data_IF_894042200347
#
_entry.id   IF_894042200347
#
_cell.length_a   1.000
_cell.length_b   1.000
_cell.length_c   1.000
_cell.angle_alpha   90.00
_cell.angle_beta   90.00
_cell.angle_gamma   90.00
#
_symmetry.space_group_name_H-M   'P 1'
#
loop_
_entity.id
_entity.type
_entity.pdbx_description
1 polymer ?
#
# COMPACT_ATOMS: atom_id res chain seq x y z
N UNK A 1 39.81 -12.34 -10.99
CA UNK A 1 40.42 -13.07 -12.37
C UNK A 1 41.31 -13.98 -12.71
N UNK A 2 42.29 -13.65 -11.76
CA UNK A 2 43.95 -14.19 -11.43
C UNK A 2 43.68 -15.68 -11.00
N UNK A 3 42.98 -15.85 -9.30
CA UNK A 3 42.91 -17.11 -8.77
C UNK A 3 42.37 -17.79 -9.90
N UNK A 4 41.65 -17.98 -10.51
CA UNK A 4 40.60 -18.62 -11.29
C UNK A 4 41.34 -19.48 -12.92
N UNK A 5 42.55 -18.45 -13.13
CA UNK A 5 43.45 -18.69 -14.56
C UNK A 5 44.55 -19.75 -13.80
N UNK A 6 44.66 -20.01 -13.03
CA UNK A 6 45.96 -21.05 -11.63
C UNK A 6 45.23 -22.20 -11.14
N UNK A 7 44.29 -22.34 -12.14
CA UNK A 7 43.60 -23.89 -11.40
C UNK A 7 43.77 -24.58 -12.60
N UNK A 8 43.64 -24.26 -13.78
CA UNK A 8 43.27 -25.07 -15.07
C UNK A 8 42.15 -25.83 -15.45
N UNK A 9 41.41 -25.21 -15.29
CA UNK A 9 40.05 -25.15 -15.52
C UNK A 9 39.00 -24.88 -16.87
N UNK A 10 38.70 -25.80 -17.27
CA UNK A 10 37.78 -25.65 -18.53
C UNK A 10 36.57 -24.14 -18.53
N UNK A 11 36.03 -24.69 -17.37
CA UNK A 11 34.44 -23.44 -17.36
C UNK A 11 35.21 -23.24 -16.06
N UNK A 12 34.61 -21.88 -15.70
CA UNK A 12 34.14 -21.86 -13.77
C UNK A 12 32.68 -20.46 -13.97
N UNK A 13 31.79 -21.01 -13.30
CA UNK A 13 30.26 -20.74 -13.16
C UNK A 13 29.75 -20.51 -11.97
N UNK A 14 28.89 -19.80 -11.56
CA UNK A 14 27.85 -19.72 -10.73
C UNK A 14 26.80 -19.70 -10.83
N UNK A 15 26.06 -20.56 -10.41
CA UNK A 15 24.63 -20.61 -10.36
C UNK A 15 23.99 -20.20 -9.20
N UNK A 16 23.13 -19.14 -9.09
CA UNK A 16 22.11 -18.40 -8.23
C UNK A 16 20.49 -19.58 -8.45
N UNK A 17 20.58 -19.94 -6.95
CA UNK A 17 18.95 -20.74 -6.75
C UNK A 17 18.29 -19.47 -6.26
N UNK A 18 16.85 -19.34 -7.41
CA UNK A 18 15.77 -18.66 -7.45
C UNK A 18 14.76 -19.55 -6.76
N UNK A 19 14.29 -19.21 -5.73
CA UNK A 19 12.58 -19.77 -4.62
C UNK A 19 11.89 -18.80 -5.17
N UNK A 20 10.84 -19.44 -6.23
CA UNK A 20 9.55 -19.09 -6.42
C UNK A 20 8.60 -20.30 -6.01
N UNK A 21 8.07 -20.59 -6.72
CA UNK A 21 6.76 -21.80 -6.37
C UNK A 21 7.27 -22.68 -6.73
N UNK A 22 8.67 -23.30 -7.04
CA UNK A 22 9.92 -24.07 -7.52
C UNK A 22 10.72 -23.35 -7.41
N UNK A 23 11.93 -24.35 -6.70
CA UNK A 23 13.26 -24.05 -6.65
C UNK A 23 14.15 -24.27 -7.84
N UNK A 24 14.85 -23.26 -8.38
CA UNK A 24 15.55 -23.60 -9.66
C UNK A 24 16.67 -23.04 -9.95
N UNK A 25 17.70 -23.37 -10.09
CA UNK A 25 19.01 -22.55 -10.41
C UNK A 25 19.41 -21.96 -11.91
N UNK A 26 20.01 -20.76 -11.54
CA UNK A 26 20.56 -20.77 -13.24
C UNK A 26 21.78 -19.48 -13.39
N UNK A 27 22.22 -19.96 -14.78
CA UNK A 27 24.24 -19.82 -14.70
C UNK A 27 23.90 -18.38 -14.58
N UNK A 28 24.15 -17.75 -13.51
CA UNK A 28 24.26 -16.17 -13.67
C UNK A 28 25.86 -15.34 -14.29
N UNK A 29 26.70 -16.25 -13.78
CA UNK A 29 27.89 -15.81 -13.90
C UNK A 29 29.21 -17.09 -14.75
N UNK A 30 29.83 -17.32 -16.22
CA UNK A 30 30.58 -18.14 -16.91
C UNK A 30 31.77 -17.43 -17.33
N UNK A 31 33.09 -18.38 -16.89
CA UNK A 31 34.30 -18.08 -17.54
C UNK A 31 34.33 -19.11 -17.93
N UNK A 32 35.09 -19.33 -19.57
CA UNK A 32 35.72 -20.29 -20.14
C UNK A 32 36.94 -19.78 -20.88
N UNK A 33 37.58 -21.11 -20.49
CA UNK A 33 39.12 -20.85 -20.87
C UNK A 33 39.03 -21.17 -22.61
N UNK A 34 40.27 -20.43 -23.80
CA UNK A 34 40.25 -20.54 -25.03
C UNK A 34 39.82 -21.74 -25.33
N UNK A 35 38.95 -21.68 -26.82
CA UNK A 35 38.05 -22.71 -27.12
C UNK A 35 37.59 -23.86 -26.84
N UNK A 36 37.08 -23.53 -25.19
CA UNK A 36 35.47 -24.09 -24.58
C UNK A 36 34.34 -23.47 -25.19
N UNK A 37 33.36 -23.79 -25.22
CA UNK A 37 32.17 -23.50 -25.90
C UNK A 37 31.54 -22.90 -24.62
N UNK A 38 30.64 -21.38 -23.80
CA UNK A 38 29.67 -21.39 -22.77
C UNK A 38 28.74 -22.03 -23.03
N UNK A 39 27.94 -22.04 -21.77
CA UNK A 39 26.79 -23.08 -21.61
C UNK A 39 25.71 -22.25 -20.86
N UNK A 40 26.68 -20.80 -20.88
CA UNK A 40 25.80 -19.85 -19.88
C UNK A 40 24.15 -19.95 -20.54
N UNK A 41 23.94 -19.77 -21.59
CA UNK A 41 22.80 -19.17 -22.37
C UNK A 41 21.54 -20.40 -22.01
N UNK A 42 22.45 -21.66 -22.49
CA UNK A 42 21.40 -23.10 -22.21
C UNK A 42 20.97 -23.78 -21.25
N UNK A 43 21.56 -22.91 -19.71
CA UNK A 43 21.96 -23.48 -18.54
C UNK A 43 21.08 -22.23 -17.72
N UNK A 44 19.60 -21.79 -17.83
CA UNK A 44 18.61 -20.86 -17.11
C UNK A 44 17.76 -21.67 -16.71
N UNK A 45 17.48 -21.34 -15.52
CA UNK A 45 16.43 -22.08 -14.65
C UNK A 45 16.22 -23.65 -14.99
N UNK A 46 17.31 -24.29 -14.39
CA UNK A 46 17.40 -25.47 -14.18
C UNK A 46 16.29 -26.22 -12.58
N UNK A 47 15.63 -26.71 -13.28
CA UNK A 47 14.89 -27.15 -11.79
C UNK A 47 15.54 -28.00 -11.01
N UNK A 48 15.50 -27.82 -9.71
CA UNK A 48 16.38 -28.49 -8.11
C UNK A 48 15.85 -29.91 -8.75
N UNK A 49 14.32 -30.25 -8.80
CA UNK A 49 14.30 -31.93 -8.71
C UNK A 49 15.07 -32.57 -10.43
N UNK A 50 15.94 -31.47 -11.18
CA UNK A 50 16.47 -32.25 -12.15
C UNK A 50 18.07 -32.61 -11.66
N UNK A 51 18.39 -32.03 -10.54
CA UNK A 51 19.58 -32.49 -9.81
C UNK A 51 19.84 -32.50 -8.52
N UNK A 52 18.66 -33.50 -8.11
CA UNK A 52 18.16 -33.81 -6.36
C UNK A 52 19.16 -33.91 -5.52
N UNK A 53 20.36 -34.68 -6.18
CA UNK A 53 21.18 -35.50 -5.10
C UNK A 53 22.41 -33.92 -4.76
N UNK A 54 22.61 -33.53 -6.43
CA UNK A 54 23.77 -31.94 -5.68
C UNK A 54 22.57 -31.20 -4.69
N UNK A 55 21.27 -31.07 -5.07
CA UNK A 55 19.90 -29.95 -4.33
C UNK A 55 20.02 -30.50 -3.10
N UNK A 56 20.11 -31.59 -2.61
CA UNK A 56 20.11 -32.33 -1.20
C UNK A 56 21.70 -31.75 -0.22
N UNK A 57 22.41 -32.02 -1.15
CA UNK A 57 24.09 -31.84 -0.68
C UNK A 57 24.57 -30.68 -0.62
N UNK A 58 23.68 -29.69 -1.06
CA UNK A 58 24.07 -28.61 -1.31
C UNK A 58 22.96 -27.93 -0.05
N UNK A 59 22.17 -28.14 0.01
CA UNK A 59 21.47 -27.95 1.15
C UNK A 59 22.24 -28.06 2.91
N UNK A 60 22.88 -29.37 2.54
CA UNK A 60 23.73 -29.42 3.91
C UNK A 60 25.07 -28.60 4.15
N UNK A 61 25.44 -27.99 2.98
CA UNK A 61 26.73 -27.17 3.35
C UNK A 61 27.72 -28.42 2.55
N UNK A 62 27.52 -29.62 1.90
CA UNK A 62 28.62 -30.45 1.21
C UNK A 62 29.01 -30.18 -0.15
N UNK A 63 30.26 -30.06 -0.13
CA UNK A 63 30.93 -29.76 -1.57
C UNK A 63 30.47 -31.30 -2.46
N UNK A 64 30.83 -31.15 -3.89
CA UNK A 64 30.36 -31.75 -5.07
C UNK A 64 31.66 -32.01 -5.54
N UNK A 65 32.59 -33.21 -5.18
CA UNK A 65 33.99 -33.67 -5.86
C UNK A 65 33.71 -34.66 -6.86
N UNK A 66 33.68 -34.53 -8.00
CA UNK A 66 33.85 -35.16 -9.35
C UNK A 66 34.79 -36.17 -9.50
N UNK A 67 36.04 -36.93 -9.57
CA UNK A 67 37.39 -36.84 -9.85
C UNK A 67 37.40 -37.78 -11.86
N UNK A 68 35.89 -38.41 -11.64
CA UNK A 68 35.99 -39.39 -12.71
C UNK A 68 34.13 -39.72 -13.25
N UNK A 69 33.39 -38.59 -14.15
CA UNK A 69 32.24 -38.89 -14.52
C UNK A 69 31.55 -40.18 -14.16
N UNK A 70 32.44 -41.11 -14.60
CA UNK A 70 31.35 -42.34 -15.34
C UNK A 70 31.42 -43.03 -13.83
N UNK A 71 32.06 -42.69 -12.95
CA UNK A 71 31.65 -43.54 -11.93
C UNK A 71 30.35 -43.02 -10.86
N UNK A 72 30.07 -41.87 -11.55
CA UNK A 72 29.07 -41.55 -10.52
C UNK A 72 27.43 -42.06 -11.51
N UNK A 73 27.48 -42.47 -12.66
CA UNK A 73 26.04 -43.00 -13.18
C UNK A 73 25.00 -43.61 -12.42
N UNK A 74 25.48 -44.75 -11.63
CA UNK A 74 24.75 -45.17 -10.78
C UNK A 74 23.88 -44.60 -9.87
N UNK A 75 25.07 -43.77 -9.08
CA UNK A 75 24.99 -42.88 -7.64
C UNK A 75 24.09 -41.56 -8.06
N UNK A 76 23.95 -41.42 -9.34
CA UNK A 76 23.51 -39.75 -9.51
C UNK A 76 23.24 -39.68 -11.05
N UNK A 77 22.62 -40.34 -11.30
CA UNK A 77 22.30 -40.67 -13.00
C UNK A 77 21.55 -39.50 -13.49
N UNK A 78 20.66 -38.90 -13.07
CA UNK A 78 20.08 -37.22 -13.41
C UNK A 78 21.11 -36.40 -14.03
N UNK A 79 22.03 -36.04 -12.62
CA UNK A 79 23.06 -35.35 -13.06
C UNK A 79 24.17 -35.89 -13.75
N UNK A 80 24.58 -37.25 -13.78
CA UNK A 80 25.73 -37.60 -15.04
C UNK A 80 24.49 -37.24 -16.28
N UNK A 81 23.77 -37.29 -16.77
CA UNK A 81 23.17 -36.91 -18.18
C UNK A 81 23.14 -35.70 -18.23
N UNK A 82 23.22 -34.83 -17.25
CA UNK A 82 23.54 -33.33 -17.92
C UNK A 82 24.36 -33.11 -17.92
N UNK A 83 25.56 -33.12 -17.33
CA UNK A 83 27.30 -33.54 -17.35
C UNK A 83 27.83 -33.88 -18.36
N UNK A 84 27.52 -35.11 -18.78
CA UNK A 84 28.15 -35.73 -20.27
C UNK A 84 27.68 -34.94 -21.73
N UNK A 85 26.65 -34.50 -22.04
CA UNK A 85 26.42 -33.70 -22.81
C UNK A 85 26.88 -32.49 -22.84
N UNK A 86 28.13 -31.92 -21.77
CA UNK A 86 28.46 -30.36 -21.85
C UNK A 86 30.18 -31.42 -21.51
N UNK A 87 30.84 -32.52 -22.19
CA UNK A 87 32.10 -32.77 -21.73
C UNK A 87 32.70 -32.49 -20.98
N UNK A 88 31.95 -32.58 -20.04
CA UNK A 88 32.50 -32.66 -17.99
C UNK A 88 32.96 -33.89 -17.95
N UNK A 89 33.95 -34.36 -17.47
CA UNK A 89 34.67 -35.48 -16.84
C UNK A 89 34.87 -35.42 -15.75
N UNK A 90 35.70 -34.20 -14.85
CA UNK A 90 35.86 -33.85 -13.56
C UNK A 90 34.99 -32.51 -13.19
N UNK A 91 34.95 -32.65 -12.24
CA UNK A 91 33.84 -30.95 -11.61
C UNK A 91 34.30 -31.34 -10.15
N UNK A 92 34.20 -29.84 -9.66
CA UNK A 92 34.20 -29.64 -8.23
C UNK A 92 33.00 -28.42 -8.06
N UNK A 93 31.99 -28.42 -7.15
CA UNK A 93 31.40 -27.93 -6.43
C UNK A 93 30.83 -27.44 -5.32
N UNK A 94 31.01 -25.62 -5.06
CA UNK A 94 30.56 -25.45 -4.23
C UNK A 94 29.41 -24.97 -3.54
N UNK A 95 28.33 -25.28 -2.85
CA UNK A 95 27.53 -24.18 -2.70
C UNK A 95 27.70 -22.57 -1.75
N UNK A 96 26.82 -21.81 -2.34
CA UNK A 96 27.16 -20.09 -1.89
C UNK A 96 25.73 -20.45 -0.51
N UNK A 97 26.39 -19.88 0.36
CA UNK A 97 25.10 -19.07 1.50
C UNK A 97 24.91 -17.57 1.82
N UNK A 98 24.11 -17.25 1.83
CA UNK A 98 23.63 -15.74 1.95
C UNK A 98 22.98 -15.67 3.50
N UNK A 99 23.32 -15.63 4.56
CA UNK A 99 22.99 -15.41 5.91
C UNK A 99 22.35 -16.80 6.20
N UNK A 100 23.11 -18.09 5.90
CA UNK A 100 22.31 -19.23 6.46
C UNK A 100 21.52 -19.53 5.57
N UNK A 101 21.33 -19.55 4.19
CA UNK A 101 20.71 -19.79 3.07
C UNK A 101 21.08 -19.82 2.32
N UNK A 102 21.06 -20.92 1.45
CA UNK A 102 21.26 -21.48 -0.20
C UNK A 102 21.29 -20.64 -0.75
N UNK A 103 22.36 -19.82 -1.52
CA UNK A 103 22.04 -19.25 -2.27
C UNK A 103 22.17 -19.50 -3.79
N UNK A 104 23.11 -20.39 -4.18
CA UNK A 104 23.29 -20.77 -4.92
C UNK A 104 25.02 -22.11 -5.16
N UNK A 105 25.28 -21.78 -6.05
CA UNK A 105 26.65 -22.86 -5.78
C UNK A 105 27.11 -21.86 -7.20
N UNK A 106 29.07 -22.69 -6.76
CA UNK A 106 30.08 -21.59 -7.67
C UNK A 106 31.00 -23.38 -7.97
N UNK A 107 30.47 -23.44 -9.59
CA UNK A 107 31.66 -24.82 -10.23
C UNK A 107 32.68 -24.46 -10.67
N UNK A 108 33.65 -25.21 -10.90
CA UNK A 108 34.70 -25.28 -11.85
C UNK A 108 34.40 -26.84 -12.70
N UNK A 109 34.86 -27.23 -14.01
CA UNK A 109 34.61 -28.01 -15.01
C UNK A 109 35.84 -28.80 -15.03
N UNK A 110 36.28 -29.78 -15.53
CA UNK A 110 37.50 -30.43 -15.76
C UNK A 110 38.86 -29.60 -14.64
N UNK A 111 38.78 -29.47 -13.92
CA UNK A 111 40.00 -28.73 -12.93
C UNK A 111 41.31 -29.77 -12.70
N UNK A 112 42.22 -29.32 -12.77
CA UNK A 112 43.84 -30.30 -12.23
C UNK A 112 43.36 -30.40 -10.71
N UNK A 113 42.57 -31.37 -10.48
CA UNK A 113 42.51 -31.61 -9.13
C UNK A 113 44.23 -32.19 -8.21
N UNK A 114 45.03 -31.29 -8.61
CA UNK A 114 46.37 -32.38 -7.95
C UNK A 114 46.37 -31.75 -6.34
N UNK A 115 45.56 -30.70 -5.95
CA UNK A 115 45.27 -30.69 -4.13
C UNK A 115 43.72 -30.25 -4.03
N UNK A 116 42.77 -31.17 -4.25
CA UNK A 116 41.55 -30.58 -3.94
C UNK A 116 40.64 -29.95 -2.55
N UNK A 117 42.50 -29.70 -1.64
CA UNK A 117 42.21 -28.86 -0.03
C UNK A 117 42.32 -27.76 -0.61
N UNK A 118 43.06 -27.11 -1.40
CA UNK A 118 43.65 -25.67 -1.50
C UNK A 118 42.46 -25.02 -2.59
N UNK A 119 42.53 -25.71 -2.99
CA UNK A 119 40.75 -25.73 -4.44
C UNK A 119 39.48 -25.21 -3.80
N UNK A 120 39.35 -26.11 -2.69
CA UNK A 120 38.19 -25.83 -2.19
C UNK A 120 38.25 -24.68 -1.24
N UNK A 121 39.39 -24.29 -0.66
CA UNK A 121 39.72 -23.27 0.63
C UNK A 121 39.54 -22.10 -0.24
N UNK A 122 39.99 -21.97 -1.52
CA UNK A 122 40.48 -20.62 -1.88
C UNK A 122 38.78 -20.51 -3.02
N UNK A 123 38.06 -21.62 -3.38
CA UNK A 123 36.98 -21.13 -4.02
C UNK A 123 35.89 -21.13 -2.65
N UNK A 124 36.19 -21.96 -1.33
CA UNK A 124 34.87 -21.13 -0.36
C UNK A 124 35.39 -19.63 -0.16
N UNK A 125 36.22 -19.36 -0.09
CA UNK A 125 36.47 -17.80 0.64
C UNK A 125 35.85 -17.01 -0.62
N UNK A 126 36.19 -17.20 -1.87
CA UNK A 126 35.87 -16.18 -3.13
C UNK A 126 34.35 -16.50 -3.31
N UNK A 127 33.95 -17.20 -2.88
CA UNK A 127 32.55 -17.91 -3.40
C UNK A 127 31.64 -17.04 -2.32
N UNK A 128 31.86 -16.74 -1.30
CA UNK A 128 31.55 -16.31 -0.04
C UNK A 128 31.25 -14.92 -0.42
N UNK A 129 32.53 -14.22 -0.50
CA UNK A 129 32.44 -12.97 -1.27
C UNK A 129 31.34 -12.64 -2.07
N UNK A 130 31.56 -13.37 -3.21
CA UNK A 130 30.39 -13.44 -4.47
C UNK A 130 29.16 -13.45 -3.75
N UNK A 131 28.77 -14.23 -2.82
CA UNK A 131 27.48 -14.66 -2.33
C UNK A 131 27.00 -13.60 -2.05
N UNK A 132 27.73 -13.07 -0.65
CA UNK A 132 27.28 -11.96 0.03
C UNK A 132 27.41 -10.67 -0.97
N UNK A 133 28.08 -10.44 -1.92
CA UNK A 133 27.93 -9.21 -2.68
C UNK A 133 26.86 -9.01 -3.67
N UNK A 134 26.56 -10.39 -4.35
CA UNK A 134 25.25 -10.69 -4.90
C UNK A 134 24.07 -10.24 -4.20
N UNK A 135 23.89 -10.90 -3.16
CA UNK A 135 23.21 -10.56 -2.19
C UNK A 135 22.63 -9.18 -1.74
N UNK A 136 23.70 -8.36 -1.41
CA UNK A 136 23.76 -7.17 -1.05
C UNK A 136 23.32 -6.33 -2.55
N UNK A 137 23.93 -6.83 -3.86
CA UNK A 137 23.34 -5.49 -4.63
C UNK A 137 21.29 -6.04 -4.79
N UNK A 138 21.24 -7.28 -4.95
CA UNK A 138 19.81 -7.53 -4.68
C UNK A 138 18.98 -6.95 -3.88
N UNK A 139 19.32 -6.85 -2.89
CA UNK A 139 18.94 -6.18 -2.12
C UNK A 139 18.64 -4.67 -2.14
N UNK A 140 19.50 -4.40 -2.56
CA UNK A 140 19.92 -2.53 -3.05
C UNK A 140 18.71 -2.78 -3.86
N UNK A 141 18.55 -3.39 -4.78
CA UNK A 141 17.87 -3.01 -6.14
C UNK A 141 16.31 -2.92 -5.45
N UNK A 142 16.15 -4.42 -4.84
CA UNK A 142 14.82 -4.22 -4.01
C UNK A 142 14.39 -3.16 -3.55
N UNK A 143 15.43 -2.68 -2.30
CA UNK A 143 15.00 -1.41 -1.56
C UNK A 143 14.75 0.08 -2.56
N UNK A 144 15.66 0.69 -3.67
CA UNK A 144 15.20 1.31 -4.66
C UNK A 144 14.03 1.51 -5.56
N UNK A 145 13.49 -0.33 -5.78
CA UNK A 145 11.95 -0.43 -6.06
C UNK A 145 10.83 0.06 -5.29
N UNK A 146 10.73 -0.24 -3.80
CA UNK A 146 10.32 -0.06 -2.88
C UNK A 146 10.09 1.47 -2.84
N UNK A 147 11.16 2.39 -2.64
CA UNK A 147 11.86 3.67 -2.29
C UNK A 147 9.96 3.66 -3.17
N UNK A 148 11.11 3.66 -4.31
CA UNK A 148 10.13 4.67 -5.68
C UNK A 148 8.78 4.60 -6.05
N UNK A 149 8.06 2.91 -5.60
CA UNK A 149 6.45 2.81 -5.35
C UNK A 149 6.14 3.25 -4.14
N UNK A 150 6.93 3.37 -3.34
CA UNK A 150 6.29 4.43 -2.07
C UNK A 150 5.74 5.62 -2.00
N UNK A 151 7.13 6.39 -2.90
CA UNK A 151 6.86 7.48 -3.26
C UNK A 151 6.31 8.13 -4.47
N UNK A 152 5.87 7.87 -5.20
CA UNK A 152 4.54 7.07 -6.05
C UNK A 152 2.96 7.41 -5.48
N UNK A 153 2.83 6.30 -4.45
CA UNK A 153 2.10 6.26 -3.45
C UNK A 153 1.57 7.75 -2.72
N UNK A 154 2.59 8.36 -1.96
CA UNK A 154 3.09 9.16 -1.42
C UNK A 154 2.40 10.49 -1.95
N UNK A 155 2.72 10.89 -3.46
CA UNK A 155 2.21 11.82 -4.42
C UNK A 155 0.65 11.92 -4.47
N UNK A 156 0.27 10.58 -5.10
CA UNK A 156 -1.15 10.03 -5.37
C UNK A 156 -2.27 10.53 -3.95
N UNK A 157 -1.43 9.71 -2.74
CA UNK A 157 -2.09 10.36 -1.59
C UNK A 157 -2.10 12.34 -1.12
N UNK A 158 -0.86 12.83 -1.42
CA UNK A 158 -0.68 13.99 -1.01
C UNK A 158 -1.78 14.69 -2.13
N UNK A 159 -1.74 13.95 -3.66
CA UNK A 159 -3.24 14.70 -4.67
C UNK A 159 -4.47 14.66 -4.50
N UNK A 160 -4.83 12.98 -3.45
CA UNK A 160 -6.56 12.50 -3.16
C UNK A 160 -6.62 13.97 -2.08
N UNK A 161 -5.69 13.74 -1.19
CA UNK A 161 -5.84 14.80 -0.09
C UNK A 161 -6.01 16.31 -0.21
N UNK A 162 -4.85 16.96 -1.38
CA UNK A 162 -5.31 18.60 -1.74
C UNK A 162 -6.80 18.40 -2.88
N UNK A 163 -6.90 17.58 -3.06
CA UNK A 163 -8.65 17.37 -4.01
C UNK A 163 -9.89 17.71 -2.85
N UNK A 164 -9.37 16.71 -2.05
CA UNK A 164 -10.66 16.46 -0.72
C UNK A 164 -10.59 18.15 -0.37
N UNK A 165 -9.85 18.75 0.39
CA UNK A 165 -9.31 20.09 0.78
C UNK A 165 -9.78 20.86 0.06
N UNK A 166 -9.88 21.30 -0.90
CA UNK A 166 -10.41 21.82 -2.18
C UNK A 166 -11.49 22.08 -2.68
N UNK A 167 -12.53 20.57 -1.88
CA UNK A 167 -13.82 20.41 -2.30
C UNK A 167 -14.49 20.96 -1.00
N UNK A 168 -13.94 20.60 0.20
CA UNK A 168 -14.52 21.06 1.59
C UNK A 168 -14.38 22.14 2.03
N UNK A 169 -13.89 23.18 1.28
CA UNK A 169 -13.79 24.79 1.63
C UNK A 169 -14.47 25.40 2.24
N UNK A 170 -15.92 25.22 1.85
CA UNK A 170 -17.17 25.53 2.37
C UNK A 170 -17.40 24.94 3.88
N UNK A 171 -16.58 23.95 3.60
CA UNK A 171 -17.22 23.19 5.01
C UNK A 171 -16.51 23.65 6.73
N UNK A 172 -17.00 23.95 7.31
CA UNK A 172 -16.10 24.61 8.57
C UNK A 172 -15.91 23.22 9.36
N UNK A 173 -16.29 22.34 9.54
CA UNK A 173 -16.19 20.76 10.45
C UNK A 173 -16.69 19.67 9.66
N UNK A 174 -15.33 18.46 9.72
CA UNK A 174 -16.12 17.51 9.32
C UNK A 174 -16.15 15.85 10.27
N UNK A 175 -16.80 15.57 10.49
CA UNK A 175 -16.99 14.05 11.76
C UNK A 175 -17.23 13.05 11.14
N UNK A 176 -16.39 11.73 11.51
CA UNK A 176 -17.01 10.50 11.14
C UNK A 176 -17.68 10.10 12.50
N UNK A 177 -18.80 9.56 12.18
CA UNK A 177 -19.49 9.14 13.24
C UNK A 177 -19.59 7.54 13.07
N UNK A 178 -19.84 7.04 14.29
CA UNK A 178 -20.80 5.25 14.38
C UNK A 178 -22.09 5.76 15.09
N UNK A 179 -22.96 5.33 14.41
CA UNK A 179 -24.29 5.76 14.88
C UNK A 179 -24.47 4.27 16.05
N UNK A 180 -24.23 3.04 15.37
CA UNK A 180 -24.14 2.02 16.06
C UNK A 180 -23.59 1.91 17.46
N UNK A 181 -22.43 2.72 17.70
CA UNK A 181 -21.86 2.59 18.67
C UNK A 181 -21.33 3.49 19.32
N UNK A 182 -22.12 4.79 19.04
CA UNK A 182 -22.50 6.58 19.51
C UNK A 182 -21.13 7.22 19.80
N UNK A 183 -20.13 6.89 18.62
CA UNK A 183 -18.92 7.54 18.60
C UNK A 183 -18.45 8.75 17.72
N UNK A 184 -18.04 9.78 18.03
CA UNK A 184 -17.60 10.94 17.06
C UNK A 184 -16.49 11.39 16.87
N UNK A 185 -15.73 11.30 15.79
CA UNK A 185 -14.34 11.37 15.23
C UNK A 185 -14.24 12.71 14.39
N UNK A 186 -13.37 13.27 14.91
CA UNK A 186 -13.01 14.79 14.38
C UNK A 186 -11.91 14.35 13.18
N UNK A 187 -12.71 14.68 11.68
CA UNK A 187 -11.92 14.21 10.46
C UNK A 187 -10.83 15.84 10.16
N UNK A 188 -12.16 17.11 10.26
CA UNK A 188 -11.58 18.61 10.06
C UNK A 188 -12.25 19.28 10.77
N UNK A 189 -11.52 20.10 11.04
CA UNK A 189 -12.23 21.49 11.88
C UNK A 189 -11.39 23.07 11.73
N UNK A 190 -12.60 23.94 11.58
CA UNK A 190 -11.83 25.14 11.56
C UNK A 190 -11.77 25.98 12.92
N UNK A 191 -10.71 26.37 13.46
CA UNK A 191 -10.88 26.73 14.56
C UNK A 191 -11.68 28.05 15.03
N UNK A 192 -12.54 28.23 13.62
CA UNK A 192 -13.87 29.22 14.10
C UNK A 192 -15.00 28.78 13.78
N UNK A 193 -15.47 27.55 14.25
CA UNK A 193 -15.96 26.57 14.50
C UNK A 193 -16.41 26.48 15.71
N UNK A 194 -17.81 27.05 15.96
CA UNK A 194 -18.62 26.60 17.16
C UNK A 194 -17.70 25.06 18.05
N UNK A 195 -17.69 23.95 16.94
CA UNK A 195 -17.17 23.00 17.12
C UNK A 195 -16.23 22.88 17.82
N UNK A 196 -15.26 23.91 17.62
CA UNK A 196 -13.85 23.97 18.32
C UNK A 196 -13.87 24.22 19.91
N UNK A 197 -14.53 24.22 20.85
CA UNK A 197 -15.30 24.58 22.08
C UNK A 197 -15.30 23.04 22.63
N UNK A 198 -16.53 22.38 21.35
CA UNK A 198 -17.22 20.89 22.28
C UNK A 198 -15.89 19.87 21.89
N UNK A 199 -14.61 20.22 20.92
CA UNK A 199 -14.09 19.05 20.87
C UNK A 199 -12.86 19.43 22.15
N UNK A 200 -12.43 20.01 22.62
CA UNK A 200 -11.80 20.83 23.71
C UNK A 200 -12.38 20.40 25.01
N UNK A 201 -13.57 19.62 25.18
CA UNK A 201 -13.76 18.85 26.49
C UNK A 201 -14.05 17.72 26.62
N UNK A 202 -13.07 17.19 28.00
CA UNK A 202 -12.68 16.23 27.64
C UNK A 202 -14.09 15.35 28.22
N UNK A 203 -15.03 16.18 29.08
CA UNK A 203 -16.27 15.24 29.09
C UNK A 203 -17.41 14.90 27.86
N UNK A 204 -16.79 15.58 26.97
CA UNK A 204 -17.77 15.40 25.61
C UNK A 204 -16.85 14.24 24.65
N UNK A 205 -15.49 14.31 25.25
CA UNK A 205 -14.27 13.32 23.86
C UNK A 205 -15.20 12.08 23.31
N UNK A 206 -16.31 11.28 23.80
CA UNK A 206 -16.65 10.36 23.18
C UNK A 206 -17.84 9.82 22.48
N UNK A 207 -19.07 10.54 22.57
CA UNK A 207 -20.18 10.56 22.13
C UNK A 207 -20.77 11.05 21.12
N UNK A 208 -21.35 10.69 20.14
CA UNK A 208 -21.65 11.35 19.26
C UNK A 208 -23.39 12.23 20.33
N UNK A 209 -24.13 11.65 20.59
CA UNK A 209 -25.25 12.09 21.16
C UNK A 209 -25.23 13.21 22.25
N UNK A 210 -24.49 13.05 23.33
CA UNK A 210 -23.94 14.06 23.92
C UNK A 210 -23.32 15.12 23.67
N UNK A 211 -22.65 15.10 22.31
CA UNK A 211 -22.22 16.43 21.74
C UNK A 211 -22.78 16.71 20.57
N UNK A 212 -24.06 16.07 19.96
CA UNK A 212 -25.01 16.63 19.59
C UNK A 212 -26.02 17.36 20.35
N UNK A 213 -25.96 17.02 21.75
CA UNK A 213 -27.23 17.81 22.11
C UNK A 213 -26.43 18.78 22.83
N UNK A 214 -25.49 18.80 23.58
CA UNK A 214 -24.55 19.93 23.58
C UNK A 214 -24.48 20.79 22.67
N UNK A 215 -24.21 20.71 21.54
CA UNK A 215 -24.08 21.70 20.25
C UNK A 215 -25.56 22.39 20.11
N UNK A 216 -26.66 21.32 20.49
CA UNK A 216 -28.53 21.99 20.00
C UNK A 216 -28.51 23.01 21.53
N UNK A 217 -27.97 22.79 22.82
CA UNK A 217 -28.47 23.37 23.83
C UNK A 217 -27.72 24.66 24.13
N UNK A 218 -26.52 24.89 23.42
CA UNK A 218 -25.43 26.20 23.29
C UNK A 218 -25.47 26.92 21.86
N UNK A 219 -25.72 26.40 21.00
CA UNK A 219 -25.43 26.75 19.80
C UNK A 219 -26.81 27.09 18.54
N UNK A 220 -27.23 26.33 18.67
CA UNK A 220 -28.49 26.18 17.76
C UNK A 220 -29.95 26.88 18.21
N UNK A 221 -30.40 27.94 17.93
CA UNK A 221 -31.27 28.67 17.95
C UNK A 221 -33.08 27.87 17.69
N UNK A 222 -32.94 27.67 18.53
CA UNK A 222 -34.40 26.44 18.64
C UNK A 222 -35.64 26.90 17.68
N UNK A 223 -35.95 27.94 18.30
CA UNK A 223 -37.03 28.81 16.86
C UNK A 223 -36.58 28.67 15.58
N UNK A 224 -35.32 28.23 15.24
CA UNK A 224 -35.18 28.21 13.43
C UNK A 224 -35.23 26.97 13.28
N UNK A 225 -35.12 25.36 14.60
CA UNK A 225 -34.66 24.16 14.61
C UNK A 225 -35.65 23.65 15.08
N UNK A 226 -36.78 23.70 15.75
CA UNK A 226 -37.97 22.87 16.63
C UNK A 226 -37.27 21.28 16.12
N UNK A 227 -37.11 20.34 15.51
CA UNK A 227 -37.30 19.25 15.70
C UNK A 227 -35.96 18.53 15.10
N UNK A 228 -34.57 19.80 15.18
CA UNK A 228 -33.05 19.32 15.61
C UNK A 228 -32.82 17.78 15.99
N UNK A 229 -33.48 17.67 17.13
CA UNK A 229 -32.74 16.51 18.15
C UNK A 229 -33.79 15.58 17.93
N UNK A 230 -34.61 15.45 17.26
CA UNK A 230 -35.40 14.53 17.23
C UNK A 230 -35.11 13.79 15.56
N UNK A 231 -34.52 14.62 14.64
CA UNK A 231 -33.91 14.57 13.42
C UNK A 231 -32.56 13.83 13.77
N UNK A 232 -31.83 14.41 14.59
CA UNK A 232 -30.32 14.19 15.03
C UNK A 232 -30.32 12.83 15.90
N UNK A 233 -31.78 12.40 16.32
CA UNK A 233 -31.64 11.17 17.11
C UNK A 233 -30.92 9.95 16.54
N UNK A 234 -30.46 9.12 17.02
CA UNK A 234 -29.25 8.20 15.92
C UNK A 234 -30.25 6.76 15.63
N UNK A 235 -31.31 6.47 16.31
CA UNK A 235 -32.58 5.36 15.32
C UNK A 235 -33.38 5.80 14.46
N UNK A 236 -33.63 7.18 14.55
CA UNK A 236 -34.09 8.18 13.40
C UNK A 236 -33.42 8.37 12.77
N UNK A 237 -32.05 8.53 12.69
CA UNK A 237 -31.12 8.95 11.72
C UNK A 237 -30.55 7.44 10.76
N UNK A 238 -30.74 6.61 11.52
CA UNK A 238 -30.44 5.50 10.87
C UNK A 238 -31.39 4.98 10.17
N UNK A 239 -33.09 5.48 10.38
CA UNK A 239 -33.94 4.80 9.64
C UNK A 239 -34.10 5.21 8.82
N UNK A 240 -33.79 6.71 8.65
CA UNK A 240 -34.12 7.63 7.53
C UNK A 240 -33.20 7.23 6.16
N UNK A 241 -31.38 6.90 7.00
CA UNK A 241 -30.43 6.59 5.69
C UNK A 241 -30.50 5.32 5.22
N UNK A 242 -31.78 4.35 5.87
CA UNK A 242 -31.57 2.59 5.62
C UNK A 242 -32.18 2.96 4.11
N UNK A 243 -32.89 4.44 3.34
CA UNK A 243 -33.95 4.38 2.37
C UNK A 243 -33.10 5.86 1.13
N UNK A 244 -32.33 6.63 2.46
CA UNK A 244 -31.38 7.48 1.91
C UNK A 244 -30.31 8.14 2.04
N UNK A 245 -29.18 8.21 0.71
CA UNK A 245 -27.81 8.46 0.49
C UNK A 245 -27.55 9.16 1.71
N UNK A 246 -28.26 10.46 1.76
CA UNK A 246 -27.68 11.85 2.53
C UNK A 246 -28.92 12.36 3.17
N UNK A 247 -29.14 12.90 4.22
CA UNK A 247 -29.79 14.23 4.83
C UNK A 247 -28.90 15.26 5.17
N UNK A 248 -29.80 16.56 4.79
CA UNK A 248 -29.56 17.39 4.75
C UNK A 248 -30.08 18.24 5.65
N UNK A 249 -30.39 19.64 6.93
CA UNK A 249 -31.01 20.23 7.84
C UNK A 249 -30.26 21.46 7.79
N UNK A 250 -30.48 22.80 7.45
CA UNK A 250 -30.44 23.74 7.39
C UNK A 250 -31.53 24.78 8.97
N UNK A 251 -30.41 25.31 9.74
CA UNK A 251 -30.60 25.94 11.23
C UNK A 251 -29.89 27.04 11.15
N UNK A 252 -30.41 28.29 12.09
CA UNK A 252 -29.80 29.42 12.57
C UNK A 252 -28.81 28.79 13.89
N UNK A 253 -27.63 29.13 13.90
CA UNK A 253 -26.73 29.02 14.99
C UNK A 253 -26.67 30.30 15.66
N UNK A 254 -26.46 30.75 17.38
CA UNK A 254 -25.47 31.83 17.49
C UNK A 254 -24.58 32.43 16.83
N UNK A 255 -24.35 33.33 16.41
CA UNK A 255 -22.95 33.76 16.13
C UNK A 255 -21.64 33.26 16.40
N UNK A 256 -21.06 32.29 15.25
CA UNK A 256 -19.56 32.05 15.51
C UNK A 256 -18.45 33.61 15.18
N UNK A 257 -17.24 32.78 16.01
CA UNK A 257 -16.18 33.69 15.87
C UNK A 257 -16.15 34.76 14.72
N UNK A 258 -16.18 33.78 13.56
CA UNK A 258 -16.29 34.46 11.92
C UNK A 258 -17.66 35.62 11.62
N UNK A 259 -18.76 35.21 12.51
CA UNK A 259 -19.66 36.17 12.39
C UNK A 259 -20.94 35.65 11.68
N UNK A 260 -20.65 34.01 11.33
CA UNK A 260 -22.17 33.36 10.14
C UNK A 260 -22.63 32.72 11.46
N UNK A 261 -24.33 32.73 10.65
CA UNK A 261 -25.43 32.77 11.18
C UNK A 261 -26.29 31.81 11.18
N UNK A 262 -26.32 31.19 9.65
CA UNK A 262 -26.72 30.10 9.22
C UNK A 262 -26.20 29.37 8.51
N UNK A 263 -26.60 27.95 9.19
CA UNK A 263 -25.55 26.48 8.79
C UNK A 263 -26.45 25.25 8.08
N UNK A 264 -25.58 25.01 7.22
CA UNK A 264 -26.63 23.65 6.73
C UNK A 264 -25.37 22.36 7.78
N UNK A 265 -26.25 21.62 8.16
CA UNK A 265 -25.36 20.14 8.32
C UNK A 265 -26.13 19.17 7.13
N UNK A 266 -25.16 18.66 7.08
CA UNK A 266 -24.94 17.12 6.26
C UNK A 266 -24.20 16.00 6.52
N UNK A 267 -25.41 14.89 6.32
CA UNK A 267 -24.99 14.22 6.60
C UNK A 267 -24.95 12.92 5.69
N UNK A 268 -24.08 12.88 5.27
CA UNK A 268 -23.90 11.01 4.32
C UNK A 268 -23.00 9.57 5.06
N UNK A 269 -24.18 8.59 4.17
CA UNK A 269 -23.89 7.40 4.65
C UNK A 269 -22.79 6.40 4.16
N UNK A 270 -21.40 6.19 4.87
CA UNK A 270 -20.31 5.62 4.55
C UNK A 270 -21.00 4.08 3.56
N UNK A 271 -21.01 3.53 2.60
CA UNK A 271 -21.00 2.09 1.98
C UNK A 271 -19.39 1.33 2.47
N UNK A 272 -20.12 0.57 3.67
CA UNK A 272 -19.14 -0.05 4.25
C UNK A 272 -18.71 -1.80 4.13
N UNK A 273 -19.63 -2.22 2.89
CA UNK A 273 -19.50 -3.52 2.15
C UNK A 273 -20.74 -4.07 3.39
N UNK A 274 -21.02 -3.93 4.73
CA UNK A 274 -21.57 -4.63 5.87
C UNK A 274 -23.09 -3.85 6.52
N UNK A 275 -23.98 -4.37 5.95
CA UNK A 275 -25.65 -3.36 5.58
C UNK A 275 -25.73 -3.12 7.19
N UNK A 276 -25.45 -3.69 8.41
CA UNK A 276 -24.90 -3.46 9.73
C UNK A 276 -24.12 -2.11 10.02
N UNK A 277 -23.46 -1.75 9.44
CA UNK A 277 -22.54 -0.61 9.64
C UNK A 277 -22.99 0.30 9.17
N UNK A 278 -23.39 1.62 10.25
CA UNK A 278 -23.95 2.68 10.39
C UNK A 278 -22.48 4.33 10.42
N UNK A 279 -21.87 3.76 9.96
CA UNK A 279 -20.88 5.03 9.49
C UNK A 279 -21.61 6.24 8.81
N UNK A 280 -21.36 7.03 9.63
CA UNK A 280 -21.80 8.44 8.69
C UNK A 280 -20.36 9.03 8.88
N UNK A 281 -20.40 10.47 7.35
CA UNK A 281 -20.03 11.70 7.25
C UNK A 281 -20.66 12.47 8.04
N UNK A 282 -20.49 13.46 8.79
CA UNK A 282 -21.36 14.76 9.05
C UNK A 282 -20.14 16.01 8.52
N UNK A 283 -21.05 16.70 7.75
CA UNK A 283 -20.78 18.05 7.73
C UNK A 283 -21.32 19.27 8.25
N UNK A 284 -20.74 20.33 8.56
CA UNK A 284 -21.07 21.70 8.72
C UNK A 284 -20.66 22.34 7.90
N UNK A 285 -21.31 23.32 7.41
CA UNK A 285 -20.97 24.47 6.00
C UNK A 285 -21.47 25.44 6.96
N UNK A 286 -21.29 27.13 6.52
CA UNK A 286 -22.28 28.26 6.60
C UNK A 286 -23.02 28.30 5.25
N UNK A 287 -23.67 28.63 5.27
CA UNK A 287 -24.98 29.49 4.25
C UNK A 287 -25.67 30.53 3.85
N UNK A 288 -25.31 31.86 4.59
CA UNK A 288 -25.11 32.89 5.18
C UNK A 288 -25.10 33.95 3.98
N UNK A 289 -24.90 33.20 2.75
CA UNK A 289 -24.91 34.09 1.07
C UNK A 289 -26.06 33.68 0.18
N UNK A 290 -26.24 31.86 0.86
CA UNK A 290 -27.29 31.95 -0.01
C UNK A 290 -28.56 31.91 0.95
N UNK A 291 -28.66 32.15 1.80
CA UNK A 291 -29.96 32.76 2.54
C UNK A 291 -30.04 34.65 2.15
N UNK A 292 -29.17 35.36 1.95
CA UNK A 292 -29.05 36.68 2.31
C UNK A 292 -29.61 36.22 0.19
N UNK A 293 -29.36 35.73 -0.45
CA UNK A 293 -29.64 35.67 -2.30
C UNK A 293 -30.75 34.84 -2.13
N UNK A 294 -31.70 34.04 -1.48
CA UNK A 294 -32.89 34.06 -1.44
C UNK A 294 -33.75 34.69 -0.78
N UNK A 295 -33.16 35.35 -0.04
CA UNK A 295 -33.92 36.61 0.59
C UNK A 295 -34.37 37.74 -0.02
N UNK A 296 -33.01 38.12 -1.46
CA UNK A 296 -33.21 39.15 -1.79
C UNK A 296 -34.07 38.78 -3.35
N UNK A 297 -34.07 37.44 -3.38
CA UNK A 297 -35.30 37.07 -4.10
C UNK A 297 -36.75 36.89 -4.29
N UNK A 298 -36.92 36.86 -2.67
CA UNK A 298 -38.23 37.00 -2.42
C UNK A 298 -38.79 38.49 -2.30
N UNK A 299 -37.82 39.05 -1.57
CA UNK A 299 -38.40 41.03 -1.88
C UNK A 299 -38.51 40.97 -3.35
N UNK A 300 -37.86 40.59 -3.80
CA UNK A 300 -37.72 41.27 -5.54
C UNK A 300 -39.10 40.80 -5.84
N UNK A 301 -39.41 39.40 -5.62
CA UNK A 301 -40.80 38.39 -6.35
C UNK A 301 -41.77 39.07 -5.74
N UNK A 302 -41.98 39.32 -4.19
CA UNK A 302 -43.27 40.06 -3.64
C UNK A 302 -43.10 41.71 -4.03
N UNK A 303 -41.95 42.26 -4.28
CA UNK A 303 -42.13 43.95 -4.80
C UNK A 303 -43.02 43.56 -6.12
N UNK A 304 -42.38 43.07 -7.17
CA UNK A 304 -42.71 42.34 -8.67
C UNK A 304 -44.70 42.11 -8.59
N UNK A 305 -44.52 41.48 -7.52
CA UNK A 305 -46.30 41.15 -7.18
C UNK A 305 -47.35 42.19 -7.07
N UNK A 306 -46.68 43.21 -5.83
CA UNK A 306 -47.51 44.17 -5.50
C UNK A 306 -47.70 45.46 -6.29
N UNK A 307 -46.30 45.59 -7.58
CA UNK A 307 -46.72 45.83 -8.79
C UNK A 307 -47.68 45.75 -9.57
N UNK A 308 -47.59 44.42 -10.18
CA UNK A 308 -48.54 43.74 -10.75
C UNK A 308 -50.13 44.41 -10.17
N UNK A 309 -50.34 43.45 -9.10
CA UNK A 309 -51.56 43.98 -8.50
C UNK A 309 -52.12 45.08 -8.51
N UNK A 310 -51.27 46.27 -8.65
CA UNK A 310 -51.49 47.68 -8.30
C UNK A 310 -52.01 48.23 -9.72
N UNK A 311 -51.29 47.82 -10.27
CA UNK A 311 -51.64 47.80 -11.67
C UNK A 311 -52.88 47.28 -12.94
N UNK A 312 -53.41 45.91 -11.67
CA UNK A 312 -54.50 45.24 -12.23
C UNK A 312 -55.62 46.19 -11.79
N UNK A 313 -55.47 46.41 -10.46
CA UNK A 313 -56.40 47.33 -9.64
C UNK A 313 -56.77 48.56 -10.49
N UNK A 314 -56.06 49.47 -10.97
CA UNK A 314 -56.10 50.82 -11.35
C UNK A 314 -56.27 50.75 -12.95
N UNK A 315 -56.37 48.94 -13.54
CA UNK A 315 -56.72 48.81 -14.79
C UNK A 315 -58.77 48.94 -15.15
N UNK A 316 -58.79 48.72 -13.60
CA UNK A 316 -60.38 48.75 -14.03
C UNK A 316 -61.37 49.56 -13.22
N UNK A 317 -60.35 50.70 -12.91
CA UNK A 317 -61.16 52.53 -12.79
C UNK A 317 -60.92 52.89 -14.36
#
# INVERSE_FOLDING_TARGET
SDVYKRQDADRVYIFELISEKQDYYSNTFEWCREGIIPQIDNLIRISADSMPVWHEKFLRGETIIIHDLEKICETMPSEYDILKVQDIYSLLALPLFANTQLSGFIGLDNPELVNPGVSISLLSNAGGHLASTLNNLRMFRMLEEKQKTLESNLEELQKEKHILEALCVDYTSFYLCDLANDTMETIKQSVHSNWAEIDGMTELKSGYTSRIRYYYDHYVIRESAPDFLQKMERHALIEYLRNHKRFAYRYQSVKNHAGHEYFELQVIRLETGNRDDYKIIMGFRYIDDIVQEDMKKKQQMEETMAAVSYTHLRAHE
#
